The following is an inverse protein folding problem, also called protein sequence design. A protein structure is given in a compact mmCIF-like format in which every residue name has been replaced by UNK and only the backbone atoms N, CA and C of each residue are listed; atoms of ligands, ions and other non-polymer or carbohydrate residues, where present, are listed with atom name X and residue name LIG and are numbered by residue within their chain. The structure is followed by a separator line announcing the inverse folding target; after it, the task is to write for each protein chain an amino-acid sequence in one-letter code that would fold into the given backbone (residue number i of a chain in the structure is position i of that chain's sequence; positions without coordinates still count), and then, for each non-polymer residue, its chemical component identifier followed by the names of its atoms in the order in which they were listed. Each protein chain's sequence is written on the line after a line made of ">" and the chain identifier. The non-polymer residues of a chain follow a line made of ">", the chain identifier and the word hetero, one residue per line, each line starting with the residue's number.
data_IF_863221284212
#
_entry.id   IF_863221284212
#
_cell.length_a   1.000
_cell.length_b   1.000
_cell.length_c   1.000
_cell.angle_alpha   90.00
_cell.angle_beta   90.00
_cell.angle_gamma   90.00
#
_symmetry.space_group_name_H-M   'P 1'
#
loop_
_entity.id
_entity.type
_entity.pdbx_description
1 polymer ?
#
# COMPACT_ATOMS: atom_id res chain seq x y z
N UNK A 1 -8.28 28.27 16.49
CA UNK A 1 -8.52 27.08 15.37
C UNK A 1 -9.17 25.97 17.12
N UNK A 2 -10.14 25.51 16.14
CA UNK A 2 -10.61 24.19 17.38
C UNK A 2 -10.65 22.72 16.47
N UNK A 3 -9.77 21.52 17.49
CA UNK A 3 -9.93 21.06 17.18
C UNK A 3 -11.03 19.92 17.32
N UNK A 4 -10.74 19.30 16.00
CA UNK A 4 -12.37 18.36 16.02
C UNK A 4 -11.99 16.62 16.86
N UNK A 5 -12.21 16.39 18.19
CA UNK A 5 -11.33 15.34 19.08
C UNK A 5 -12.45 13.85 18.21
N UNK A 6 -13.31 14.28 17.57
CA UNK A 6 -13.95 12.81 17.39
C UNK A 6 -13.04 12.50 15.72
N UNK A 7 -12.22 13.85 14.88
CA UNK A 7 -11.30 13.18 14.06
C UNK A 7 -9.99 13.35 14.39
N UNK A 8 -9.65 13.31 15.34
CA UNK A 8 -8.43 13.62 15.79
C UNK A 8 -7.83 12.18 16.97
N UNK A 9 -6.80 11.65 16.55
CA UNK A 9 -5.62 10.52 17.20
C UNK A 9 -4.46 11.12 17.26
N UNK A 10 -4.18 11.12 18.74
CA UNK A 10 -2.28 10.65 18.31
C UNK A 10 -1.87 9.64 18.09
N UNK A 11 -0.89 9.30 17.63
CA UNK A 11 0.17 8.10 16.82
C UNK A 11 1.47 8.80 17.72
N UNK A 12 1.99 7.43 18.62
CA UNK A 12 3.16 7.35 18.57
C UNK A 12 4.43 6.99 18.08
N UNK A 13 5.60 7.72 17.51
CA UNK A 13 6.73 6.74 16.60
C UNK A 13 7.99 7.26 17.11
N UNK A 14 8.63 6.13 17.44
CA UNK A 14 10.07 6.20 18.09
C UNK A 14 10.48 5.25 19.05
N UNK A 15 11.60 5.26 19.52
CA UNK A 15 12.34 3.97 20.71
C UNK A 15 11.52 3.90 21.55
N UNK A 16 10.38 4.69 22.21
CA UNK A 16 9.53 4.60 23.02
C UNK A 16 8.23 4.59 22.83
N UNK A 17 8.26 3.55 21.73
CA UNK A 17 6.82 3.28 21.15
C UNK A 17 5.08 3.11 22.04
N UNK A 18 5.37 1.91 22.76
CA UNK A 18 5.11 0.67 23.58
C UNK A 18 4.98 1.56 25.13
N UNK A 19 5.40 2.36 25.57
CA UNK A 19 5.63 2.85 26.63
C UNK A 19 4.10 3.98 26.94
N UNK A 20 3.37 3.93 28.08
CA UNK A 20 2.53 4.77 27.91
C UNK A 20 2.28 5.98 28.23
N UNK A 21 2.01 6.88 27.06
CA UNK A 21 1.74 8.12 27.27
C UNK A 21 1.10 8.76 28.20
N UNK A 22 1.36 9.77 28.93
CA UNK A 22 0.53 11.27 29.49
C UNK A 22 -1.11 11.48 28.15
N UNK A 23 -1.95 11.85 29.04
CA UNK A 23 -3.03 12.25 28.30
C UNK A 23 -2.45 13.28 27.73
N UNK A 24 -3.14 13.51 26.17
CA UNK A 24 -3.25 15.02 25.64
C UNK A 24 -4.27 15.33 25.64
N UNK A 25 -4.66 16.63 26.36
CA UNK A 25 -5.60 17.61 26.41
C UNK A 25 -5.57 18.72 25.39
N UNK A 26 -6.93 18.88 24.92
CA UNK A 26 -7.16 20.27 24.25
C UNK A 26 -7.42 21.58 25.54
N UNK A 27 -7.14 22.68 25.22
CA UNK A 27 -7.58 24.19 25.90
C UNK A 27 -8.87 24.05 26.16
N UNK A 28 -9.86 23.43 25.68
CA UNK A 28 -11.47 22.89 26.06
C UNK A 28 -11.46 21.47 27.36
N UNK A 29 -10.63 21.20 27.84
CA UNK A 29 -10.59 19.93 28.71
C UNK A 29 -10.92 18.47 28.33
N UNK A 30 -11.05 18.37 27.04
CA UNK A 30 -10.83 17.28 26.16
C UNK A 30 -9.73 16.51 25.82
N UNK A 31 -9.74 15.14 26.23
CA UNK A 31 -8.78 14.22 25.97
C UNK A 31 -8.86 13.85 24.11
N UNK A 32 -7.59 13.86 23.56
CA UNK A 32 -7.35 13.28 22.31
C UNK A 32 -6.82 11.70 22.64
N UNK A 33 -7.59 10.85 22.13
CA UNK A 33 -7.05 9.24 22.33
C UNK A 33 -5.91 8.69 21.89
N UNK A 34 -5.25 7.82 22.12
CA UNK A 34 -4.49 7.38 21.72
C UNK A 34 -3.96 6.34 20.82
N UNK A 35 -4.38 6.33 19.41
CA UNK A 35 -4.41 5.11 18.34
C UNK A 35 -2.79 3.93 18.35
N UNK A 36 -3.09 2.67 18.44
CA UNK A 36 -2.34 2.16 17.63
C UNK A 36 -2.24 2.20 15.97
N UNK A 37 -2.84 2.38 15.44
CA UNK A 37 -3.23 2.42 13.53
C UNK A 37 -4.06 4.22 13.53
N UNK A 38 -3.84 4.95 12.65
CA UNK A 38 -4.21 5.57 12.02
C UNK A 38 -4.16 5.95 10.57
N UNK A 39 -5.51 6.39 9.58
CA UNK A 39 -5.25 6.39 8.52
C UNK A 39 -5.25 7.82 7.50
N UNK A 40 -4.45 8.21 7.14
CA UNK A 40 -4.00 9.40 6.86
C UNK A 40 -3.74 9.15 5.41
N UNK A 41 -4.70 10.12 4.53
CA UNK A 41 -4.33 10.26 3.30
C UNK A 41 -4.45 8.65 2.41
N UNK A 42 -5.11 8.10 2.93
CA UNK A 42 -5.30 6.62 2.56
C UNK A 42 -4.31 5.46 2.37
N UNK A 43 -3.22 6.02 3.50
CA UNK A 43 -2.57 5.32 4.02
C UNK A 43 -2.29 5.05 5.65
N UNK A 44 -1.98 3.98 5.82
CA UNK A 44 -2.26 3.15 7.47
C UNK A 44 -1.16 3.32 7.86
N UNK A 45 -1.00 4.40 8.40
CA UNK A 45 0.61 4.66 9.82
C UNK A 45 -0.09 3.91 11.17
N UNK A 46 1.07 2.82 11.44
CA UNK A 46 1.04 2.33 12.70
C UNK A 46 1.93 2.83 13.62
N UNK A 47 1.49 2.78 14.79
CA UNK A 47 2.39 2.85 16.06
C UNK A 47 3.56 1.76 16.29
N UNK A 48 4.86 2.35 16.20
CA UNK A 48 6.01 1.53 15.81
C UNK A 48 7.68 2.24 16.30
N UNK A 49 8.20 1.75 16.19
CA UNK A 49 9.71 2.34 16.62
C UNK A 49 10.29 2.83 15.49
N UNK A 50 10.18 2.65 14.22
CA UNK A 50 10.50 3.63 13.14
C UNK A 50 8.91 3.57 12.18
N UNK A 51 9.06 4.98 11.67
CA UNK A 51 7.76 5.32 10.95
C UNK A 51 7.69 3.98 9.78
N UNK A 52 6.58 3.58 9.81
CA UNK A 52 6.26 2.17 9.16
C UNK A 52 4.48 2.15 8.64
N UNK A 53 4.30 2.02 7.80
CA UNK A 53 2.74 2.24 7.18
C UNK A 53 2.37 0.37 6.67
N UNK A 54 1.23 0.75 7.52
CA UNK A 54 0.57 -0.94 7.01
C UNK A 54 -0.23 -1.43 5.83
N UNK A 55 0.84 -2.35 5.31
CA UNK A 55 0.54 -2.64 3.70
C UNK A 55 -0.46 -3.89 3.82
N UNK A 56 -1.06 -4.26 4.79
CA UNK A 56 -2.21 -5.48 4.63
C UNK A 56 -3.44 -4.96 4.14
N UNK A 57 -3.65 -3.06 4.42
CA UNK A 57 -5.00 -2.65 4.32
C UNK A 57 -4.73 -2.70 2.83
N UNK A 58 -3.68 -2.43 1.86
CA UNK A 58 -3.53 -2.04 0.37
C UNK A 58 -3.68 -3.20 0.22
N UNK A 59 -3.00 -4.66 0.31
CA UNK A 59 -3.25 -5.64 -0.28
C UNK A 59 -4.53 -6.50 -0.40
N UNK A 60 -5.38 -5.99 1.00
CA UNK A 60 -6.87 -6.69 0.85
C UNK A 60 -7.34 -5.57 -0.34
N UNK A 61 -7.18 -3.87 -0.57
CA UNK A 61 -7.77 -3.85 -1.40
C UNK A 61 -7.70 -3.73 -2.68
N UNK A 62 -6.30 -4.54 -3.27
CA UNK A 62 -5.90 -4.85 -4.32
C UNK A 62 -6.66 -5.95 -4.55
N UNK A 63 -6.79 -7.30 -3.62
CA UNK A 63 -7.78 -8.23 -3.76
C UNK A 63 -8.89 -7.93 -4.17
N UNK A 64 -9.37 -6.97 -3.18
CA UNK A 64 -10.87 -6.97 -3.42
C UNK A 64 -11.43 -6.51 -4.86
N UNK A 65 -10.55 -5.66 -5.66
CA UNK A 65 -10.67 -4.95 -6.57
C UNK A 65 -10.00 -5.93 -7.83
N UNK A 66 -9.31 -6.84 -7.90
CA UNK A 66 -9.29 -7.66 -8.37
C UNK A 66 -10.16 -8.77 -8.46
N UNK A 67 -10.51 -9.33 -7.57
CA UNK A 67 -11.74 -10.05 -7.21
C UNK A 67 -13.12 -9.56 -8.21
N UNK A 68 -13.03 -8.50 -8.37
CA UNK A 68 -14.42 -7.70 -8.99
C UNK A 68 -14.44 -7.30 -10.20
N UNK A 69 -13.17 -7.37 -10.36
CA UNK A 69 -12.77 -7.60 -12.08
C UNK A 69 -13.27 -9.21 -12.54
N UNK A 70 -12.42 -10.37 -11.93
CA UNK A 70 -12.60 -11.45 -12.13
C UNK A 70 -13.54 -11.46 -12.29
N UNK A 71 -14.73 -11.54 -10.97
CA UNK A 71 -16.18 -12.10 -11.03
C UNK A 71 -16.99 -10.95 -12.28
N UNK A 72 -16.62 -9.87 -12.76
CA UNK A 72 -17.71 -9.45 -13.77
C UNK A 72 -17.24 -9.90 -14.92
N UNK A 73 -15.81 -10.11 -15.58
CA UNK A 73 -15.20 -10.30 -16.93
C UNK A 73 -14.65 -11.47 -17.08
N UNK A 74 -14.10 -12.30 -16.36
CA UNK A 74 -13.28 -13.30 -15.83
C UNK A 74 -12.88 -14.16 -16.61
N UNK A 75 -14.94 -14.82 -17.30
CA UNK A 75 -15.37 -15.78 -17.88
C UNK A 75 -15.46 -15.55 -19.48
N UNK A 76 -15.30 -14.29 -19.42
CA UNK A 76 -15.94 -13.54 -21.12
C UNK A 76 -14.44 -12.69 -21.55
N UNK A 77 -13.66 -12.40 -20.78
CA UNK A 77 -12.68 -11.06 -21.40
C UNK A 77 -11.29 -12.21 -21.74
N UNK A 78 -10.69 -11.60 -22.87
CA UNK A 78 -9.13 -12.62 -22.78
C UNK A 78 -8.75 -12.01 -22.08
N UNK A 79 -7.59 -12.80 -21.03
CA UNK A 79 -6.24 -12.67 -20.48
C UNK A 79 -5.86 -11.43 -20.71
N UNK A 80 -5.37 -10.67 -21.72
CA UNK A 80 -4.60 -9.65 -22.33
C UNK A 80 -5.73 -8.53 -21.54
N UNK A 81 -7.58 -8.42 -21.71
CA UNK A 81 -8.34 -7.29 -21.21
C UNK A 81 -8.05 -7.35 -19.88
N UNK A 82 -7.94 -8.56 -19.13
CA UNK A 82 -7.80 -8.74 -17.66
C UNK A 82 -7.02 -8.16 -17.10
N UNK A 83 -5.61 -8.23 -17.62
CA UNK A 83 -4.19 -7.48 -17.53
C UNK A 83 -4.17 -6.12 -17.21
N UNK A 84 -4.52 -5.79 -18.57
CA UNK A 84 -4.55 -4.33 -18.67
C UNK A 84 -5.57 -3.75 -17.74
N UNK A 85 -6.47 -4.26 -17.29
CA UNK A 85 -7.27 -3.45 -16.68
C UNK A 85 -6.74 -4.06 -14.98
N UNK A 86 -6.13 -4.61 -14.84
CA UNK A 86 -5.56 -4.68 -13.62
C UNK A 86 -4.00 -3.91 -13.24
N UNK A 87 -3.42 -4.00 -14.28
CA UNK A 87 -2.59 -2.72 -14.39
C UNK A 87 -2.95 -1.37 -14.17
N UNK A 88 -4.28 -0.58 -14.71
CA UNK A 88 -4.41 0.18 -15.17
C UNK A 88 -5.20 0.89 -13.78
N UNK A 89 -5.99 -0.16 -13.03
CA UNK A 89 -6.80 0.17 -12.05
C UNK A 89 -6.61 -0.44 -10.68
N UNK A 90 -5.68 -2.00 -10.53
CA UNK A 90 -5.79 -2.34 -9.21
C UNK A 90 -4.51 -2.43 -8.67
N UNK A 91 -3.43 -1.83 -9.98
CA UNK A 91 -2.23 -1.56 -8.89
C UNK A 91 -1.69 0.23 -8.98
N UNK A 92 -2.65 0.51 -9.34
CA UNK A 92 -2.45 1.95 -8.16
C UNK A 92 -3.25 2.16 -7.23
N UNK A 93 -3.87 1.01 -6.46
CA UNK A 93 -4.75 0.99 -5.44
C UNK A 93 -3.33 0.26 -4.37
N UNK A 94 -2.71 -0.67 -4.84
CA UNK A 94 -1.80 -1.09 -4.30
C UNK A 94 -0.68 -0.48 -4.05
N UNK A 95 -0.31 0.42 -5.09
CA UNK A 95 0.96 1.07 -4.29
C UNK A 95 0.59 2.56 -3.76
N UNK A 96 -0.62 2.96 -3.84
CA UNK A 96 -0.82 4.68 -3.61
C UNK A 96 -0.70 4.88 -2.63
N UNK A 97 0.58 5.84 -2.19
CA UNK A 97 0.99 7.09 -1.12
C UNK A 97 2.26 5.76 -0.50
N UNK A 98 2.62 4.62 -1.57
CA UNK A 98 3.69 4.08 -0.76
C UNK A 98 5.21 4.21 -1.36
N UNK A 99 5.03 5.21 -2.00
CA UNK A 99 6.64 6.10 -2.57
C UNK A 99 7.46 6.34 -1.79
N UNK A 100 6.68 7.31 -0.61
CA UNK A 100 7.05 8.37 0.84
C UNK A 100 7.50 7.33 1.68
N UNK A 101 7.18 6.12 1.54
CA UNK A 101 6.92 4.76 3.22
C UNK A 101 8.43 4.53 3.10
N UNK A 102 9.04 4.37 4.09
CA UNK A 102 10.29 4.08 4.23
C UNK A 102 9.96 2.19 3.99
N UNK A 103 10.03 1.62 3.09
CA UNK A 103 9.67 0.26 2.92
C UNK A 103 11.07 -0.60 2.42
N UNK A 104 11.14 -2.07 3.31
CA UNK A 104 11.98 -3.02 3.66
C UNK A 104 11.95 -3.69 2.33
N UNK A 105 13.40 -4.26 1.75
CA UNK A 105 13.45 -5.48 0.38
C UNK A 105 12.02 -6.49 0.91
N UNK A 106 11.75 -7.05 2.30
CA UNK A 106 11.12 -7.74 2.93
C UNK A 106 9.51 -7.45 1.91
N UNK A 107 9.12 -5.60 2.77
CA UNK A 107 8.01 -5.18 2.32
C UNK A 107 7.71 -5.02 0.50
N UNK A 108 8.06 -4.68 -0.02
CA UNK A 108 8.33 -4.41 -1.69
C UNK A 108 7.91 -6.18 -2.04
N UNK A 109 9.06 -7.05 -1.73
CA UNK A 109 8.56 -9.01 -2.11
C UNK A 109 7.11 -8.93 -1.69
N UNK A 110 6.69 -8.47 -0.11
CA UNK A 110 5.02 -8.85 0.28
C UNK A 110 4.25 -7.99 -0.71
N UNK A 111 4.52 -7.22 -1.56
CA UNK A 111 3.75 -5.98 -2.72
C UNK A 111 3.54 -6.76 -3.82
N UNK A 112 4.60 -7.85 -3.94
CA UNK A 112 5.18 -8.31 -5.24
C UNK A 112 4.11 -9.90 -5.32
N UNK A 113 4.08 -10.25 -4.26
CA UNK A 113 3.18 -11.72 -3.69
C UNK A 113 1.93 -11.72 -4.12
N UNK A 114 0.95 -10.64 -4.24
CA UNK A 114 -0.88 -10.51 -4.49
C UNK A 114 -0.73 -10.32 -6.11
N UNK A 115 0.69 -10.04 -6.56
CA UNK A 115 0.63 -9.69 -8.13
C UNK A 115 1.01 -11.39 -9.00
N UNK A 116 1.80 -11.53 -8.21
CA UNK A 116 2.31 -13.07 -8.61
C UNK A 116 1.03 -14.26 -8.54
N UNK A 117 0.15 -14.10 -7.49
CA UNK A 117 -0.91 -14.88 -7.23
C UNK A 117 -1.86 -14.44 -8.10
N UNK A 118 -2.17 -13.30 -8.70
CA UNK A 118 -2.86 -13.12 -9.43
C UNK A 118 -2.74 -13.53 -11.19
N UNK A 119 -1.40 -13.42 -11.46
CA UNK A 119 -1.25 -14.20 -12.62
C UNK A 119 -1.07 -15.36 -12.53
N UNK A 120 -0.91 -16.37 -11.31
CA UNK A 120 -1.07 -17.99 -11.19
C UNK A 120 -2.48 -18.23 -10.94
N UNK A 121 -3.50 -17.30 -10.73
CA UNK A 121 -4.75 -17.93 -11.01
C UNK A 121 -5.25 -17.25 -12.35
N UNK A 122 -4.71 -16.37 -13.05
CA UNK A 122 -5.36 -16.15 -14.44
C UNK A 122 -4.75 -17.06 -15.52
N UNK A 123 -3.14 -18.12 -15.18
CA UNK A 123 -2.78 -18.42 -16.46
C UNK A 123 -3.10 -20.43 -15.48
N UNK A 124 -4.09 -20.15 -14.75
CA UNK A 124 -3.76 -21.46 -13.87
C UNK A 124 -2.81 -22.30 -13.61
N UNK A 125 -2.03 -21.34 -13.34
CA UNK A 125 -0.28 -22.35 -13.01
C UNK A 125 0.43 -21.85 -11.92
N UNK A 126 0.93 -22.83 -11.03
CA UNK A 126 1.94 -22.54 -10.05
C UNK A 126 3.27 -22.49 -10.02
N UNK A 127 3.76 -22.09 -11.50
CA UNK A 127 5.10 -22.07 -11.57
C UNK A 127 5.69 -20.79 -11.99
N UNK A 128 6.39 -20.77 -10.98
CA UNK A 128 6.77 -19.02 -11.18
C UNK A 128 7.60 -18.62 -11.97
N UNK A 129 8.37 -19.30 -12.73
CA UNK A 129 9.25 -18.69 -14.13
C UNK A 129 8.43 -18.66 -15.06
N UNK A 130 7.36 -19.25 -15.34
CA UNK A 130 6.06 -19.15 -16.36
C UNK A 130 5.18 -17.86 -15.98
N UNK A 131 5.28 -17.35 -14.91
CA UNK A 131 4.49 -16.10 -14.50
C UNK A 131 5.63 -15.21 -14.56
N UNK A 132 6.35 -15.09 -14.16
CA UNK A 132 7.63 -14.10 -15.00
C UNK A 132 7.80 -14.16 -16.07
N UNK A 133 7.76 -14.78 -16.93
CA UNK A 133 7.40 -15.01 -18.81
C UNK A 133 6.48 -14.39 -19.31
N UNK A 134 5.34 -14.63 -18.47
CA UNK A 134 3.98 -13.89 -18.85
C UNK A 134 4.16 -12.41 -18.38
N UNK A 135 4.86 -11.81 -17.35
CA UNK A 135 5.02 -10.57 -16.46
C UNK A 135 5.67 -9.73 -17.86
N UNK A 136 6.87 -10.36 -18.18
CA UNK A 136 7.66 -10.02 -19.13
C UNK A 136 7.11 -9.31 -20.54
N UNK A 137 6.49 -10.67 -20.93
CA UNK A 137 5.49 -10.78 -22.09
C UNK A 137 4.19 -9.71 -22.08
N UNK A 138 3.71 -9.52 -21.13
CA UNK A 138 2.75 -8.49 -21.00
C UNK A 138 3.22 -7.36 -20.86
N UNK A 139 4.65 -7.08 -20.86
CA UNK A 139 4.92 -5.75 -20.33
C UNK A 139 4.44 -4.84 -18.79
N UNK A 140 4.22 -5.93 -17.56
CA UNK A 140 3.76 -5.87 -16.42
C UNK A 140 4.81 -5.56 -15.27
N UNK A 141 5.05 -3.95 -15.02
CA UNK A 141 5.94 -4.05 -14.18
C UNK A 141 5.16 -4.36 -12.46
N UNK A 142 6.25 -5.06 -12.15
CA UNK A 142 5.94 -5.39 -10.61
C UNK A 142 5.81 -4.45 -9.26
N UNK A 143 4.73 -3.93 -8.26
CA UNK A 143 5.04 -3.27 -7.34
C UNK A 143 6.41 -2.53 -6.58
N UNK A 144 7.38 -3.39 -6.73
CA UNK A 144 8.56 -3.15 -6.33
C UNK A 144 9.14 -2.46 -7.35
N UNK A 145 8.98 -2.66 -8.37
CA UNK A 145 10.27 -1.58 -9.77
C UNK A 145 8.87 -0.35 -9.85
N UNK A 146 7.97 -0.45 -9.57
CA UNK A 146 7.25 1.08 -10.00
C UNK A 146 7.23 2.03 -8.91
N UNK A 147 7.54 1.40 -7.26
CA UNK A 147 7.64 2.04 -6.14
C UNK A 147 8.91 2.82 -6.72
N UNK A 148 9.86 1.73 -6.59
CA UNK A 148 11.27 2.28 -6.75
C UNK A 148 11.59 3.54 -7.32
N UNK A 149 10.69 3.47 -8.60
CA UNK A 149 10.91 4.24 -9.80
C UNK A 149 10.34 5.78 -9.04
N UNK A 150 8.83 5.75 -8.53
CA UNK A 150 8.39 6.54 -8.08
C UNK A 150 9.17 7.56 -6.94
N UNK A 151 9.55 6.55 -6.04
CA UNK A 151 10.59 7.06 -4.55
C UNK A 151 11.81 8.06 -5.05
N UNK A 152 12.45 7.70 -6.13
CA UNK A 152 13.58 8.35 -6.51
C UNK A 152 12.57 9.29 -7.53
N UNK A 153 11.71 9.32 -8.14
CA UNK A 153 11.08 10.63 -8.08
C UNK A 153 10.94 11.47 -7.57
N UNK A 154 10.01 11.56 -6.37
CA UNK A 154 9.56 11.95 -5.43
C UNK A 154 11.16 12.47 -4.62
N UNK A 155 11.85 11.65 -4.36
CA UNK A 155 13.93 12.29 -3.96
C UNK A 155 14.13 13.51 -4.79
N UNK A 156 14.05 12.83 -6.08
CA UNK A 156 14.91 14.35 -6.89
C UNK A 156 14.01 15.41 -6.93
N UNK A 157 12.71 15.43 -7.11
CA UNK A 157 12.05 16.50 -6.92
C UNK A 157 11.97 17.40 -5.67
N UNK A 158 12.31 16.69 -4.29
CA UNK A 158 12.39 17.43 -3.37
C UNK A 158 13.91 17.80 -2.95
N UNK A 159 14.96 17.42 -3.62
CA UNK A 159 16.16 17.74 -3.40
C UNK A 159 16.48 19.17 -3.99
N UNK A 160 16.16 19.38 -4.70
CA UNK A 160 16.29 20.95 -5.59
C UNK A 160 15.18 22.19 -4.83
N UNK A 161 14.65 21.82 -3.71
CA UNK A 161 13.61 22.75 -2.62
C UNK A 161 14.45 23.15 -2.06
N UNK A 162 16.09 22.99 -1.89
CA UNK A 162 16.81 23.20 -0.54
C UNK A 162 17.71 24.28 -1.25
#
# INVERSE_FOLDING_TARGET
>A
MVINIKKSACLRVGPHYDVPCKEITTSNGNSISWANQMRYLCVFIVKSRVFKCDLDHAKRSFYRAVNAIFGRIGRIASEEVIIQLIKSKCISVLIYGLEVCPLTKSDLKSLDFPVNRFYMKLFKTSNIQMVNDCQVYFGFDLPSVIIDRQSKKFLSANVNVS
#
